data_IF_317358445962
#
_entry.id   IF_317358445962
#
_cell.length_a   1.000
_cell.length_b   1.000
_cell.length_c   1.000
_cell.angle_alpha   90.00
_cell.angle_beta   90.00
_cell.angle_gamma   90.00
#
_symmetry.space_group_name_H-M   'P 1'
#
loop_
_entity.id
_entity.type
_entity.pdbx_description
1 polymer ?
#
# COMPACT_ATOMS: atom_id res chain seq x y z
N UNK A 1 -47.52 26.94 -12.78
CA UNK A 1 -46.95 27.57 -14.06
C UNK A 1 -45.70 27.08 -13.99
N UNK A 2 -44.76 25.77 -13.89
CA UNK A 2 -45.49 24.79 -14.85
C UNK A 2 -44.79 25.18 -16.45
N UNK A 3 -43.74 24.40 -17.29
CA UNK A 3 -43.46 24.07 -18.65
C UNK A 3 -42.32 25.06 -18.55
N UNK A 4 -41.27 25.15 -18.72
CA UNK A 4 -39.95 23.45 -19.42
C UNK A 4 -38.97 23.37 -19.52
N UNK A 5 -38.27 22.70 -18.57
CA UNK A 5 -37.30 21.56 -18.88
C UNK A 5 -37.60 20.57 -19.49
N UNK A 6 -37.34 20.62 -20.68
CA UNK A 6 -37.05 19.23 -22.03
C UNK A 6 -36.99 18.31 -21.33
N UNK A 7 -37.76 17.43 -21.19
CA UNK A 7 -37.20 15.99 -21.20
C UNK A 7 -36.67 15.96 -22.37
N UNK A 8 -35.30 15.83 -22.44
CA UNK A 8 -33.93 14.71 -23.09
C UNK A 8 -34.34 13.50 -23.33
N UNK A 9 -35.30 13.03 -24.04
CA UNK A 9 -35.49 11.83 -24.47
C UNK A 9 -34.70 10.52 -23.43
N UNK A 10 -35.67 9.88 -23.05
CA UNK A 10 -35.53 8.79 -22.69
C UNK A 10 -35.19 7.18 -23.71
N UNK A 11 -34.29 7.32 -24.46
CA UNK A 11 -33.41 6.34 -25.04
C UNK A 11 -31.74 7.11 -25.41
N UNK A 12 -31.54 5.78 -24.76
CA UNK A 12 -29.58 5.13 -24.80
C UNK A 12 -28.93 6.14 -24.06
N UNK A 13 -29.34 5.91 -22.81
CA UNK A 13 -27.50 5.74 -21.82
C UNK A 13 -27.43 4.59 -22.59
N UNK A 14 -26.25 4.52 -23.61
CA UNK A 14 -25.62 3.65 -24.15
C UNK A 14 -24.34 3.78 -23.19
N UNK A 15 -24.46 3.51 -21.73
CA UNK A 15 -22.86 2.64 -21.76
C UNK A 15 -22.22 1.89 -22.32
N UNK A 16 -21.04 2.70 -22.86
CA UNK A 16 -20.21 1.69 -23.64
C UNK A 16 -19.68 0.80 -23.28
N UNK A 17 -20.57 -0.01 -22.56
CA UNK A 17 -20.21 -1.46 -22.45
C UNK A 17 -19.20 -2.43 -23.10
N UNK A 18 -17.97 -1.94 -23.05
CA UNK A 18 -17.07 -2.88 -23.71
C UNK A 18 -16.71 -4.28 -22.68
N UNK A 19 -17.79 -4.54 -21.96
CA UNK A 19 -18.17 -5.91 -21.07
C UNK A 19 -18.47 -6.96 -22.59
N UNK A 20 -17.53 -7.86 -22.76
CA UNK A 20 -17.56 -9.20 -23.44
C UNK A 20 -18.56 -10.11 -22.52
N UNK A 21 -19.50 -10.51 -23.66
CA UNK A 21 -21.14 -11.50 -23.14
C UNK A 21 -20.77 -12.05 -22.19
N UNK A 22 -19.07 -12.49 -22.44
CA UNK A 22 -18.83 -13.48 -20.98
C UNK A 22 -19.00 -12.91 -19.71
N UNK A 23 -18.60 -11.59 -19.50
CA UNK A 23 -18.23 -10.94 -18.77
C UNK A 23 -19.42 -10.43 -17.77
N UNK A 24 -20.24 -10.50 -18.31
CA UNK A 24 -21.88 -10.14 -17.90
C UNK A 24 -22.43 -11.38 -18.01
N UNK A 25 -22.46 -12.56 -18.36
CA UNK A 25 -22.94 -13.76 -17.60
C UNK A 25 -22.26 -14.31 -17.15
N UNK A 26 -21.02 -14.10 -16.30
CA UNK A 26 -20.08 -14.36 -15.21
C UNK A 26 -20.51 -13.21 -13.94
N UNK A 27 -20.91 -12.27 -13.83
CA UNK A 27 -21.25 -11.02 -12.99
C UNK A 27 -23.05 -11.89 -12.54
N UNK A 28 -23.81 -11.94 -13.32
CA UNK A 28 -25.32 -12.49 -13.68
C UNK A 28 -25.16 -13.59 -13.11
N UNK A 29 -24.21 -14.43 -12.90
CA UNK A 29 -23.82 -16.15 -12.04
C UNK A 29 -24.00 -16.12 -10.65
N UNK A 30 -22.87 -14.81 -10.50
CA UNK A 30 -22.64 -14.22 -8.97
C UNK A 30 -24.04 -13.72 -8.41
N UNK A 31 -24.08 -13.01 -9.31
CA UNK A 31 -25.73 -12.42 -8.51
C UNK A 31 -26.65 -13.12 -8.30
N UNK A 32 -26.40 -14.07 -9.02
CA UNK A 32 -27.74 -15.31 -8.78
C UNK A 32 -27.23 -16.07 -7.38
N UNK A 33 -26.15 -16.64 -7.58
CA UNK A 33 -25.37 -17.26 -6.74
C UNK A 33 -25.77 -15.94 -4.93
N UNK A 34 -25.38 -15.05 -5.25
CA UNK A 34 -25.86 -13.68 -3.76
C UNK A 34 -27.18 -14.28 -3.21
N UNK A 35 -27.88 -13.98 -4.32
CA UNK A 35 -29.97 -13.84 -4.21
C UNK A 35 -29.86 -15.47 -3.59
N UNK A 36 -29.79 -16.43 -4.06
CA UNK A 36 -29.60 -18.08 -3.60
C UNK A 36 -28.75 -17.61 -2.20
N UNK A 37 -27.58 -17.59 -1.84
CA UNK A 37 -26.91 -17.26 -0.12
C UNK A 37 -28.51 -16.57 0.45
N UNK A 38 -28.82 -15.22 -0.10
CA UNK A 38 -29.49 -13.99 0.69
C UNK A 38 -30.66 -14.97 0.99
N UNK A 39 -31.59 -15.86 0.35
CA UNK A 39 -32.78 -16.28 0.51
C UNK A 39 -32.68 -17.46 1.82
N UNK A 40 -31.41 -18.24 1.59
CA UNK A 40 -31.11 -18.77 2.71
C UNK A 40 -30.74 -18.14 3.87
N UNK A 41 -30.15 -17.26 4.17
CA UNK A 41 -29.97 -16.53 5.20
C UNK A 41 -31.72 -16.50 6.03
N UNK A 42 -32.33 -16.21 5.18
CA UNK A 42 -33.58 -16.06 5.88
C UNK A 42 -34.88 -16.87 6.03
N UNK A 43 -34.26 -17.86 5.39
CA UNK A 43 -35.55 -19.08 5.64
C UNK A 43 -35.01 -20.56 6.67
N UNK A 44 -33.77 -19.94 7.68
CA UNK A 44 -33.33 -20.96 8.66
C UNK A 44 -33.84 -20.37 9.95
N UNK A 45 -33.57 -21.13 10.37
CA UNK A 45 -33.80 -21.23 12.34
C UNK A 45 -33.95 -19.48 13.19
N UNK A 46 -35.27 -18.70 13.16
CA UNK A 46 -35.51 -18.15 13.15
C UNK A 46 -34.23 -17.08 14.74
N UNK A 47 -33.71 -17.58 15.49
CA UNK A 47 -33.01 -17.52 16.66
C UNK A 47 -31.57 -17.76 15.99
N UNK A 48 -30.78 -18.44 15.32
CA UNK A 48 -29.53 -18.17 14.99
C UNK A 48 -29.36 -17.42 14.08
N UNK A 49 -30.61 -17.41 12.85
CA UNK A 49 -30.43 -15.97 11.84
C UNK A 49 -30.35 -14.64 12.56
N UNK A 50 -31.08 -14.44 13.77
CA UNK A 50 -31.40 -13.72 14.45
C UNK A 50 -29.70 -12.97 15.28
N UNK A 51 -29.23 -14.11 16.05
CA UNK A 51 -27.81 -14.15 16.26
C UNK A 51 -26.59 -13.79 15.63
N UNK A 52 -26.76 -14.62 14.52
CA UNK A 52 -26.09 -14.02 13.20
C UNK A 52 -26.08 -12.62 12.95
N UNK A 53 -27.08 -12.38 12.72
CA UNK A 53 -27.10 -10.82 12.51
C UNK A 53 -26.89 -9.48 12.89
N UNK A 54 -27.62 -10.22 14.49
CA UNK A 54 -27.04 -9.26 15.48
C UNK A 54 -25.24 -9.43 15.67
N UNK A 55 -24.69 -10.20 15.31
CA UNK A 55 -23.05 -9.93 15.14
C UNK A 55 -22.40 -9.24 14.53
N UNK A 56 -23.35 -9.94 12.82
CA UNK A 56 -22.34 -9.00 11.72
C UNK A 56 -22.86 -7.50 11.95
N UNK A 57 -24.09 -6.95 12.56
CA UNK A 57 -24.06 -5.64 12.70
C UNK A 57 -23.14 -4.86 13.66
N UNK A 58 -22.72 -5.74 14.87
CA UNK A 58 -21.53 -5.06 15.72
C UNK A 58 -20.48 -5.07 14.96
N UNK A 59 -20.21 -6.33 14.16
CA UNK A 59 -18.96 -6.17 13.61
C UNK A 59 -19.12 -4.73 12.23
N UNK A 60 -19.59 -4.74 11.76
CA UNK A 60 -20.24 -4.09 10.29
C UNK A 60 -19.89 -2.31 10.96
N UNK A 61 -20.12 -2.15 11.99
CA UNK A 61 -20.29 -0.85 12.92
C UNK A 61 -18.62 -0.41 13.32
N UNK A 62 -17.92 -1.59 14.15
CA UNK A 62 -16.79 -1.76 14.17
C UNK A 62 -15.74 -1.65 13.18
N UNK A 63 -16.01 -2.03 11.74
CA UNK A 63 -15.28 -1.56 10.98
C UNK A 63 -14.99 -0.62 10.21
N UNK A 64 -16.41 -0.12 9.96
CA UNK A 64 -16.59 1.25 8.96
C UNK A 64 -15.87 2.36 10.13
N UNK A 65 -15.89 2.38 11.32
CA UNK A 65 -15.45 3.52 12.25
C UNK A 65 -14.18 3.33 12.12
N UNK A 66 -13.61 2.16 12.50
CA UNK A 66 -12.21 1.89 12.38
C UNK A 66 -11.30 2.33 11.23
N UNK A 67 -12.26 2.26 10.45
CA UNK A 67 -11.39 2.62 8.55
C UNK A 67 -11.55 4.56 8.69
N UNK A 68 -12.45 4.99 9.70
CA UNK A 68 -12.39 6.57 9.60
C UNK A 68 -11.26 6.76 10.51
N UNK A 69 -10.27 5.80 11.23
CA UNK A 69 -9.61 5.61 12.60
C UNK A 69 -9.96 5.91 13.67
N UNK A 70 -10.87 5.03 14.07
CA UNK A 70 -11.92 5.11 15.37
C UNK A 70 -10.89 4.14 16.08
N UNK A 71 -10.64 4.26 17.28
CA UNK A 71 -9.38 3.34 17.71
C UNK A 71 -9.98 2.36 19.08
N UNK A 72 -11.47 2.64 18.50
CA UNK A 72 -12.01 1.29 19.92
C UNK A 72 -11.70 0.02 19.16
N UNK A 73 -11.61 -1.11 20.44
CA UNK A 73 -11.31 -2.25 20.23
C UNK A 73 -13.29 -2.93 19.79
N UNK A 74 -13.26 -4.26 19.18
CA UNK A 74 -14.39 -4.61 18.79
C UNK A 74 -15.55 -4.88 19.62
N UNK A 75 -14.51 -5.62 21.16
CA UNK A 75 -15.46 -5.32 22.07
C UNK A 75 -15.77 -4.55 23.07
N UNK A 76 -14.52 -3.43 23.01
CA UNK A 76 -15.83 -2.28 23.67
C UNK A 76 -16.32 -1.14 22.57
N UNK A 77 -16.37 -1.10 21.20
CA UNK A 77 -17.83 -0.81 20.29
C UNK A 77 -18.96 -1.20 20.62
N UNK A 78 -18.73 -3.02 20.80
CA UNK A 78 -19.88 -3.92 21.30
C UNK A 78 -20.29 -3.17 22.21
N UNK A 79 -19.68 -3.45 23.77
CA UNK A 79 -19.69 -2.85 24.97
C UNK A 79 -20.47 -1.30 25.20
N UNK A 80 -20.50 -0.55 24.47
CA UNK A 80 -20.82 0.28 23.99
C UNK A 80 -22.28 0.92 23.58
N UNK A 81 -22.25 0.17 22.46
CA UNK A 81 -23.59 -0.50 21.49
C UNK A 81 -24.37 -1.23 22.36
N UNK A 82 -24.08 -2.22 23.28
CA UNK A 82 -25.00 -3.07 24.16
C UNK A 82 -25.78 -2.41 25.12
N UNK A 83 -24.23 -1.58 25.89
CA UNK A 83 -24.74 -0.91 27.44
C UNK A 83 -24.99 0.54 27.58
N UNK A 84 -25.11 1.34 26.34
CA UNK A 84 -24.66 2.74 26.02
C UNK A 84 -23.69 3.50 27.28
N UNK A 85 -22.92 2.70 27.68
CA UNK A 85 -21.79 3.33 28.28
C UNK A 85 -20.43 3.64 27.65
N UNK A 86 -20.05 5.25 27.98
CA UNK A 86 -18.72 5.21 27.59
C UNK A 86 -17.83 4.47 28.04
N UNK A 87 -16.83 4.40 26.94
CA UNK A 87 -15.75 3.21 27.25
C UNK A 87 -14.35 4.72 27.77
N UNK A 88 -13.66 4.02 29.09
CA UNK A 88 -12.53 4.93 29.18
C UNK A 88 -11.58 4.41 28.41
N UNK A 89 -10.87 5.86 28.50
CA UNK A 89 -9.69 5.85 27.35
C UNK A 89 -10.18 6.21 25.96
N UNK A 90 -11.04 6.80 25.82
CA UNK A 90 -11.70 7.11 24.36
C UNK A 90 -12.33 8.11 24.51
N UNK A 91 -12.01 9.15 23.08
CA UNK A 91 -12.18 10.29 22.97
C UNK A 91 -14.06 10.04 22.80
N UNK A 92 -15.08 11.43 23.25
CA UNK A 92 -16.22 11.93 22.80
C UNK A 92 -16.56 11.34 21.66
N UNK A 93 -15.37 12.03 20.56
CA UNK A 93 -15.83 11.87 19.13
C UNK A 93 -15.52 10.71 18.67
N UNK A 94 -15.02 9.49 19.11
CA UNK A 94 -15.19 7.79 18.57
C UNK A 94 -16.36 7.74 19.06
N UNK A 95 -17.05 7.64 20.42
CA UNK A 95 -18.14 7.13 20.71
C UNK A 95 -19.31 8.02 19.83
N UNK A 96 -19.27 9.09 19.53
CA UNK A 96 -20.32 9.79 18.49
C UNK A 96 -20.30 9.51 17.31
N UNK A 97 -19.07 9.17 16.80
CA UNK A 97 -19.00 8.38 15.22
C UNK A 97 -19.80 6.56 15.13
N UNK A 98 -19.53 6.09 16.55
CA UNK A 98 -20.00 5.02 16.59
C UNK A 98 -21.74 5.37 17.03
N UNK A 99 -21.96 6.12 17.36
CA UNK A 99 -23.64 6.81 17.70
C UNK A 99 -24.01 7.17 16.12
N UNK A 100 -23.67 7.88 15.45
CA UNK A 100 -23.87 8.29 13.92
C UNK A 100 -23.95 7.04 13.22
N UNK A 101 -23.31 6.12 13.47
CA UNK A 101 -23.30 5.13 12.27
C UNK A 101 -24.23 4.28 12.56
N UNK A 102 -24.45 3.77 14.06
CA UNK A 102 -25.69 2.85 14.54
C UNK A 102 -26.96 3.71 14.64
N UNK A 103 -27.45 5.06 14.93
CA UNK A 103 -28.38 5.47 14.26
C UNK A 103 -29.08 5.27 12.25
N UNK A 104 -27.91 5.88 12.04
CA UNK A 104 -27.93 5.34 10.43
C UNK A 104 -28.29 4.03 9.96
N UNK A 105 -27.51 2.82 10.38
CA UNK A 105 -28.03 1.62 10.33
C UNK A 105 -29.37 1.15 10.60
N UNK A 106 -29.78 1.57 12.26
CA UNK A 106 -30.95 1.30 12.44
C UNK A 106 -32.31 1.73 11.64
N UNK A 107 -31.86 3.00 11.10
CA UNK A 107 -32.57 3.61 10.08
C UNK A 107 -32.86 3.29 8.95
N UNK A 108 -31.89 2.43 8.20
CA UNK A 108 -31.95 1.57 7.18
C UNK A 108 -32.80 -0.11 7.36
N UNK A 109 -33.00 -0.23 9.04
CA UNK A 109 -32.98 -1.24 9.11
C UNK A 109 -34.67 -1.28 9.54
N UNK A 110 -35.31 0.26 10.05
CA UNK A 110 -36.51 0.52 10.47
C UNK A 110 -37.15 0.98 8.67
N UNK A 111 -36.45 1.74 8.08
CA UNK A 111 -37.41 2.49 6.83
C UNK A 111 -37.93 1.35 6.12
N UNK A 112 -38.88 1.68 5.06
CA UNK A 112 -39.31 0.90 4.30
C UNK A 112 -38.40 0.59 2.95
N UNK A 113 -37.39 1.44 3.08
CA UNK A 113 -36.23 0.99 2.08
C UNK A 113 -35.81 -0.52 1.02
N UNK A 114 -36.64 -1.50 1.86
CA UNK A 114 -36.51 -2.69 1.65
C UNK A 114 -37.21 -3.38 0.31
N UNK A 115 -38.07 -2.34 -0.22
CA UNK A 115 -38.64 -2.31 -1.60
C UNK A 115 -38.86 -1.45 -2.57
N UNK A 116 -38.39 -0.29 -2.35
CA UNK A 116 -38.23 0.47 -3.25
C UNK A 116 -37.27 1.51 -4.01
N UNK A 117 -37.04 1.88 -4.98
CA UNK A 117 -35.93 3.18 -5.16
C UNK A 117 -35.13 4.25 -4.39
N UNK A 118 -34.35 3.78 -3.93
CA UNK A 118 -33.20 5.37 -3.03
C UNK A 118 -33.74 6.25 -3.52
N UNK A 119 -34.12 6.90 -3.06
CA UNK A 119 -34.23 8.56 -3.40
C UNK A 119 -33.54 9.48 -2.51
N UNK A 120 -33.25 10.81 -3.36
CA UNK A 120 -32.18 11.70 -2.55
C UNK A 120 -32.23 12.14 -0.93
N UNK A 121 -33.79 12.41 -0.83
CA UNK A 121 -34.32 12.36 0.87
C UNK A 121 -33.55 10.79 1.43
N UNK A 122 -33.55 9.69 0.83
CA UNK A 122 -32.82 8.73 1.98
C UNK A 122 -31.89 8.96 2.13
N UNK A 123 -30.77 9.45 1.46
CA UNK A 123 -29.66 10.06 1.21
C UNK A 123 -28.79 11.16 2.58
N UNK A 124 -29.79 12.02 2.03
CA UNK A 124 -29.47 12.83 2.90
C UNK A 124 -30.13 12.53 4.52
N UNK A 125 -30.94 11.41 4.82
CA UNK A 125 -31.39 11.47 6.28
C UNK A 125 -30.12 10.50 6.73
N UNK A 126 -29.90 9.57 6.29
CA UNK A 126 -28.91 8.56 6.10
C UNK A 126 -27.31 9.59 6.75
N UNK A 127 -27.13 10.27 5.70
CA UNK A 127 -26.22 11.44 5.65
C UNK A 127 -26.16 12.33 7.31
N UNK A 128 -27.21 12.90 7.21
CA UNK A 128 -28.14 13.48 8.37
C UNK A 128 -27.54 12.42 10.09
N UNK A 129 -27.62 11.33 10.00
CA UNK A 129 -27.47 10.47 10.91
C UNK A 129 -26.23 9.96 11.67
N UNK A 130 -25.24 10.06 10.46
CA UNK A 130 -23.89 9.71 10.35
C UNK A 130 -22.97 10.71 10.88
N UNK A 131 -23.58 11.83 10.46
CA UNK A 131 -23.02 12.96 11.16
C UNK A 131 -23.83 13.66 12.22
N UNK A 132 -24.90 13.64 12.52
CA UNK A 132 -25.98 14.00 13.83
C UNK A 132 -25.09 14.32 15.14
N UNK A 133 -24.08 12.99 15.66
CA UNK A 133 -22.93 13.42 16.63
C UNK A 133 -21.61 14.22 16.36
N UNK A 134 -21.55 14.07 15.25
CA UNK A 134 -20.00 14.50 14.89
C UNK A 134 -20.02 15.69 14.30
N UNK A 135 -20.89 16.28 13.35
CA UNK A 135 -20.89 17.77 12.94
C UNK A 135 -22.13 17.59 12.47
N UNK A 136 -23.09 17.96 13.62
CA UNK A 136 -24.39 18.40 13.23
C UNK A 136 -25.06 20.16 12.56
N UNK A 137 -24.20 20.46 11.92
CA UNK A 137 -23.94 21.72 11.10
C UNK A 137 -23.99 21.32 10.07
N UNK A 138 -23.52 20.20 9.52
CA UNK A 138 -23.39 20.05 7.98
C UNK A 138 -24.11 18.82 7.80
N UNK A 139 -24.60 17.79 8.80
CA UNK A 139 -25.17 16.60 9.05
C UNK A 139 -26.82 16.37 7.67
N UNK A 140 -27.01 16.28 6.76
CA UNK A 140 -27.88 16.00 5.93
C UNK A 140 -28.36 17.26 4.92
N UNK A 141 -26.98 17.83 5.03
CA UNK A 141 -26.72 18.99 3.91
C UNK A 141 -26.16 18.95 2.66
N UNK A 142 -26.80 19.53 1.67
CA UNK A 142 -25.17 19.74 0.69
C UNK A 142 -24.42 20.71 0.65
N UNK A 143 -23.20 20.53 0.23
CA UNK A 143 -21.89 21.65 0.84
C UNK A 143 -22.32 22.52 0.04
N UNK A 144 -22.08 23.81 0.51
CA UNK A 144 -22.38 25.07 -0.43
C UNK A 144 -21.16 25.62 -1.48
N UNK A 145 -20.14 24.90 -0.62
CA UNK A 145 -18.86 25.41 -0.98
C UNK A 145 -18.36 24.08 -2.34
N UNK A 146 -17.99 24.75 -3.53
CA UNK A 146 -17.28 24.30 -4.84
C UNK A 146 -16.03 23.68 -4.25
N UNK A 147 -15.74 22.50 -4.19
CA UNK A 147 -14.06 22.01 -3.39
C UNK A 147 -13.50 21.95 -4.78
N UNK A 148 -12.36 23.47 -5.02
CA UNK A 148 -11.95 23.66 -6.57
C UNK A 148 -10.51 22.23 -5.54
N UNK A 149 -10.22 21.18 -6.58
CA UNK A 149 -9.27 20.84 -7.02
C UNK A 149 -8.32 21.36 -7.83
N UNK A 150 -7.94 22.50 -7.78
CA UNK A 150 -7.35 23.65 -8.56
C UNK A 150 -5.34 22.94 -8.64
N UNK A 151 -4.46 23.17 -9.81
CA UNK A 151 -3.79 22.64 -10.04
C UNK A 151 -2.62 22.72 -9.02
N UNK A 152 -1.65 22.19 -8.69
CA UNK A 152 -0.66 22.26 -7.66
C UNK A 152 -0.13 22.79 -8.23
N UNK A 153 0.96 23.75 -7.88
CA UNK A 153 2.21 24.41 -8.03
C UNK A 153 3.43 23.38 -7.38
N UNK A 154 4.25 22.84 -8.01
CA UNK A 154 5.07 22.17 -7.32
C UNK A 154 6.03 22.96 -6.23
N UNK A 155 6.63 22.70 -4.72
CA UNK A 155 7.05 23.51 -4.17
C UNK A 155 8.50 23.31 -4.56
N UNK A 156 8.03 24.47 -5.13
CA UNK A 156 9.73 25.50 -5.86
C UNK A 156 9.71 26.47 -5.28
N UNK A 157 11.25 26.82 -4.02
CA UNK A 157 10.99 28.22 -3.30
C UNK A 157 10.29 28.34 -2.34
N UNK A 158 10.58 27.49 -1.24
CA UNK A 158 10.44 28.15 -0.37
C UNK A 158 9.79 27.55 1.37
N UNK A 159 11.34 26.33 1.44
CA UNK A 159 11.53 26.53 2.93
C UNK A 159 11.53 27.34 3.82
N UNK A 160 10.45 28.17 4.15
CA UNK A 160 10.11 28.82 5.29
C UNK A 160 8.31 29.28 5.71
N UNK A 161 7.67 28.98 6.26
CA UNK A 161 6.54 28.77 7.09
C UNK A 161 5.51 28.32 6.64
N UNK A 162 4.72 27.07 7.39
CA UNK A 162 4.52 27.54 9.13
C UNK A 162 4.95 26.30 9.74
N UNK A 163 6.07 25.85 10.01
CA UNK A 163 6.00 25.25 11.26
C UNK A 163 6.69 25.99 12.15
N UNK A 164 5.99 25.95 13.53
CA UNK A 164 7.18 26.48 14.68
C UNK A 164 8.22 25.37 15.38
N UNK A 165 9.24 25.31 14.34
CA UNK A 165 10.32 24.21 15.17
C UNK A 165 11.24 24.38 15.81
N UNK A 166 11.20 24.30 17.01
CA UNK A 166 11.88 24.24 18.27
C UNK A 166 13.14 24.33 17.76
N UNK A 167 14.83 24.25 17.89
CA UNK A 167 16.09 23.81 17.22
C UNK A 167 16.03 22.85 17.59
N UNK A 168 15.88 22.46 18.85
CA UNK A 168 16.12 20.73 19.34
C UNK A 168 15.63 19.89 19.16
N UNK A 169 14.16 19.81 17.94
CA UNK A 169 13.67 19.28 17.49
C UNK A 169 14.31 19.00 16.34
N UNK A 170 14.97 19.75 15.37
CA UNK A 170 15.68 19.26 13.92
C UNK A 170 17.15 19.25 15.11
N UNK A 171 17.79 19.21 15.75
CA UNK A 171 19.41 18.73 16.35
C UNK A 171 18.74 17.18 17.03
N UNK A 172 17.38 16.89 17.17
CA UNK A 172 17.28 15.46 17.12
C UNK A 172 17.50 14.42 16.26
N UNK A 173 16.84 15.50 15.36
CA UNK A 173 16.31 14.12 14.10
C UNK A 173 18.03 13.84 13.65
N UNK A 174 19.23 14.90 13.48
CA UNK A 174 20.30 14.99 13.19
C UNK A 174 20.94 14.35 13.82
N UNK A 175 20.82 14.18 15.04
CA UNK A 175 21.61 12.79 15.64
C UNK A 175 21.08 11.50 15.44
N UNK A 176 20.18 11.26 15.14
CA UNK A 176 19.14 9.80 14.53
C UNK A 176 20.38 9.67 13.70
N UNK A 177 19.74 10.83 12.48
CA UNK A 177 20.49 10.32 11.17
C UNK A 177 22.26 10.01 11.51
N UNK A 178 23.10 10.64 11.71
CA UNK A 178 24.39 10.50 12.08
C UNK A 178 24.40 9.28 12.93
N UNK A 179 23.42 8.30 14.09
CA UNK A 179 23.87 7.31 14.17
C UNK A 179 23.82 6.40 13.16
N UNK A 180 22.33 6.49 12.55
CA UNK A 180 22.72 5.04 11.40
C UNK A 180 24.13 5.25 10.28
N UNK A 181 24.14 6.58 10.14
CA UNK A 181 25.48 6.29 9.55
C UNK A 181 26.88 5.40 10.04
N UNK A 182 26.57 5.40 11.46
CA UNK A 182 27.81 4.77 12.03
C UNK A 182 27.58 3.19 12.52
N UNK A 183 26.15 3.17 12.39
CA UNK A 183 25.90 1.36 12.36
C UNK A 183 25.86 1.15 10.89
N UNK A 184 25.84 1.63 9.97
CA UNK A 184 26.05 1.13 8.47
C UNK A 184 27.43 1.07 8.33
N UNK A 185 27.90 1.51 9.14
CA UNK A 185 29.97 1.42 8.48
C UNK A 185 30.02 -0.03 9.59
N UNK A 186 29.18 -0.21 10.25
CA UNK A 186 29.95 -1.01 11.13
C UNK A 186 29.00 -2.78 10.66
N UNK A 187 28.03 -2.59 9.78
CA UNK A 187 27.96 -3.92 9.19
C UNK A 187 28.61 -4.21 8.16
N UNK A 188 29.44 -3.68 7.58
CA UNK A 188 30.19 -3.97 6.28
C UNK A 188 31.53 -4.75 7.09
N UNK A 189 32.07 -4.48 8.25
CA UNK A 189 33.18 -4.68 9.18
C UNK A 189 33.01 -6.17 9.27
N UNK A 190 32.15 -7.09 9.10
CA UNK A 190 31.96 -8.39 9.79
C UNK A 190 31.81 -9.41 9.04
N UNK A 191 32.43 -10.45 9.14
CA UNK A 191 32.01 -11.85 8.23
C UNK A 191 31.46 -12.22 7.21
N UNK A 192 32.13 -12.48 6.01
CA UNK A 192 30.87 -12.50 4.79
C UNK A 192 29.97 -13.75 4.57
N UNK A 193 30.60 -14.75 5.28
CA UNK A 193 29.08 -15.79 5.35
C UNK A 193 28.08 -15.08 5.60
N UNK A 194 28.32 -14.54 7.08
CA UNK A 194 27.07 -14.38 8.04
C UNK A 194 26.04 -13.16 7.37
N UNK A 195 27.10 -12.02 6.52
CA UNK A 195 26.86 -11.36 5.55
C UNK A 195 25.76 -12.12 4.89
N UNK A 196 26.13 -12.71 3.77
CA UNK A 196 25.27 -13.21 2.66
C UNK A 196 23.97 -13.81 3.17
N UNK A 197 24.12 -14.91 4.96
CA UNK A 197 22.92 -15.45 5.06
C UNK A 197 21.93 -14.32 5.52
N UNK A 198 21.99 -13.31 6.07
CA UNK A 198 21.50 -11.89 6.48
C UNK A 198 21.02 -11.57 5.57
N UNK A 199 21.71 -11.06 4.29
CA UNK A 199 21.18 -10.72 2.88
C UNK A 199 19.67 -11.56 2.03
N UNK A 200 20.31 -12.82 2.60
CA UNK A 200 19.57 -13.92 2.25
C UNK A 200 17.69 -13.76 2.64
N UNK A 201 18.05 -13.66 3.95
CA UNK A 201 17.14 -13.50 4.67
C UNK A 201 16.11 -12.39 4.37
N UNK A 202 17.09 -11.26 4.59
CA UNK A 202 16.22 -9.66 4.43
C UNK A 202 15.42 -9.78 2.49
N UNK A 203 15.82 -10.50 2.10
CA UNK A 203 15.65 -10.82 0.75
C UNK A 203 14.08 -11.04 0.40
N UNK A 204 13.67 -12.68 1.34
CA UNK A 204 12.36 -12.95 1.20
C UNK A 204 11.57 -12.43 2.42
N UNK A 205 12.28 -11.79 3.47
CA UNK A 205 11.20 -11.17 4.26
C UNK A 205 10.78 -9.12 3.41
N UNK A 206 12.30 -8.73 2.53
CA UNK A 206 11.41 -7.51 1.50
C UNK A 206 10.01 -8.36 1.01
N UNK A 207 10.44 -9.16 0.25
CA UNK A 207 9.58 -10.12 -0.44
C UNK A 207 7.94 -9.83 -0.44
N UNK A 208 7.71 -11.10 1.02
CA UNK A 208 7.32 -11.05 1.79
C UNK A 208 6.05 -9.36 2.27
N UNK A 209 7.03 -8.79 2.57
CA UNK A 209 6.03 -7.66 3.60
C UNK A 209 5.88 -6.76 2.33
N UNK A 210 6.40 -6.30 1.23
CA UNK A 210 6.13 -5.43 0.42
C UNK A 210 4.81 -5.99 -0.17
N UNK A 211 4.85 -7.00 -0.59
CA UNK A 211 3.27 -7.79 -1.31
C UNK A 211 2.15 -8.13 -0.53
N UNK A 212 2.51 -8.00 0.93
CA UNK A 212 1.50 -8.07 2.18
C UNK A 212 1.12 -6.60 2.14
N UNK A 213 1.76 -5.67 2.14
CA UNK A 213 1.22 -4.76 2.57
C UNK A 213 0.15 -4.14 1.67
N UNK A 214 0.02 -4.85 -0.34
CA UNK A 214 -0.75 -4.65 -0.63
C UNK A 214 -1.82 -5.41 -0.80
N UNK A 215 -1.94 -6.10 0.10
CA UNK A 215 -2.97 -7.02 0.85
C UNK A 215 -2.98 -8.88 0.27
N UNK A 216 -1.41 -9.35 -0.53
CA UNK A 216 -1.52 -10.21 -0.83
C UNK A 216 -1.26 -11.35 0.82
N UNK A 217 -1.97 -12.30 0.90
CA UNK A 217 -2.53 -13.14 1.68
C UNK A 217 -1.20 -14.51 1.90
N UNK A 218 -0.76 -14.71 1.44
CA UNK A 218 0.84 -15.67 1.07
C UNK A 218 1.66 -15.59 2.48
N UNK A 219 1.59 -16.37 3.63
CA UNK A 219 2.95 -16.13 4.85
C UNK A 219 4.13 -16.28 4.46
N UNK A 220 4.84 -15.97 5.29
CA UNK A 220 6.68 -15.60 4.99
C UNK A 220 6.77 -17.16 4.82
N UNK A 221 6.40 -18.41 5.33
CA UNK A 221 6.69 -19.36 4.83
C UNK A 221 6.62 -20.31 3.31
N UNK A 222 5.15 -19.38 3.19
CA UNK A 222 4.22 -19.74 1.79
C UNK A 222 5.48 -19.06 0.56
N UNK A 223 5.78 -17.67 0.87
CA UNK A 223 6.50 -16.75 -0.12
C UNK A 223 7.66 -17.14 -0.23
N UNK A 224 8.46 -17.52 1.09
CA UNK A 224 9.82 -18.47 1.01
C UNK A 224 9.86 -19.79 -0.01
N UNK A 225 9.32 -20.72 0.37
CA UNK A 225 8.78 -21.91 -0.40
C UNK A 225 8.87 -21.79 -1.95
N UNK A 226 7.73 -20.93 -2.24
CA UNK A 226 7.55 -20.77 -3.66
C UNK A 226 8.73 -19.79 -4.19
N UNK A 227 9.61 -18.75 -3.43
CA UNK A 227 10.91 -18.44 -4.29
C UNK A 227 12.19 -19.25 -4.26
N UNK A 228 11.83 -20.18 -3.62
CA UNK A 228 13.09 -21.30 -2.99
C UNK A 228 12.85 -22.56 -4.10
N UNK A 229 12.13 -22.84 -3.99
CA UNK A 229 11.52 -23.86 -5.35
C UNK A 229 10.80 -24.07 -6.58
N UNK A 230 10.39 -22.75 -6.95
CA UNK A 230 9.65 -22.08 -8.16
C UNK A 230 7.77 -23.22 -8.32
N UNK A 231 7.47 -23.58 -7.02
CA UNK A 231 6.18 -24.54 -7.37
C UNK A 231 4.87 -23.96 -6.51
N UNK A 232 3.73 -24.13 -7.21
CA UNK A 232 3.18 -23.07 -6.89
C UNK A 232 2.20 -23.36 -5.33
N UNK A 233 1.92 -22.60 -4.42
CA UNK A 233 1.65 -22.82 -3.40
C UNK A 233 -0.19 -23.50 -3.58
N UNK A 234 -0.73 -24.48 -2.62
CA UNK A 234 -2.66 -24.75 -2.87
C UNK A 234 -3.00 -23.54 -2.02
N UNK A 235 -4.10 -23.64 -2.81
CA UNK A 235 -5.36 -22.59 -2.10
C UNK A 235 -4.90 -21.01 -2.00
N UNK A 236 -3.82 -21.04 -2.85
CA UNK A 236 -3.37 -19.29 -3.37
C UNK A 236 -3.63 -18.96 -4.52
N UNK A 237 -4.07 -17.54 -4.70
CA UNK A 237 -4.51 -17.43 -6.09
C UNK A 237 -3.23 -17.01 -7.04
N UNK A 238 -3.16 -17.47 -8.43
CA UNK A 238 -2.08 -16.87 -9.32
C UNK A 238 -1.73 -15.80 -9.51
N UNK A 239 -2.46 -14.85 -9.28
CA UNK A 239 -2.32 -13.51 -9.00
C UNK A 239 -1.10 -13.13 -7.99
N UNK A 240 -1.38 -13.77 -6.81
CA UNK A 240 -0.53 -13.61 -5.75
C UNK A 240 0.46 -13.96 -5.80
N UNK A 241 0.97 -15.43 -6.84
CA UNK A 241 2.07 -15.92 -7.02
C UNK A 241 2.71 -15.01 -7.81
N UNK A 242 2.17 -14.24 -8.97
CA UNK A 242 2.44 -13.65 -10.19
C UNK A 242 2.94 -12.53 -9.19
N UNK A 243 2.53 -11.49 -7.90
CA UNK A 243 2.94 -10.58 -7.51
C UNK A 243 4.37 -10.65 -6.82
N UNK A 244 4.64 -11.84 -6.44
CA UNK A 244 5.72 -12.52 -5.76
C UNK A 244 7.26 -12.36 -7.14
N UNK A 245 6.64 -13.09 -8.02
CA UNK A 245 7.60 -13.26 -9.20
C UNK A 245 7.89 -11.53 -10.25
N UNK A 246 6.86 -11.03 -9.93
CA UNK A 246 7.19 -10.06 -10.32
C UNK A 246 8.23 -9.25 -9.75
N UNK A 247 7.93 -9.40 -8.33
CA UNK A 247 8.83 -8.49 -7.31
C UNK A 247 10.21 -9.04 -7.26
N UNK A 248 10.11 -10.46 -7.20
CA UNK A 248 11.52 -11.14 -7.23
C UNK A 248 12.16 -10.75 -8.63
N UNK A 249 11.94 -10.52 -9.30
CA UNK A 249 12.71 -10.42 -10.57
C UNK A 249 13.05 -8.63 -10.87
N UNK A 250 12.05 -7.66 -10.42
CA UNK A 250 12.19 -6.20 -10.17
C UNK A 250 13.34 -6.31 -9.23
N UNK A 251 14.07 -7.19 -8.37
CA UNK A 251 14.68 -6.81 -7.09
C UNK A 251 15.92 -7.79 -7.76
N UNK A 252 16.09 -8.42 -8.57
CA UNK A 252 17.13 -9.33 -9.22
C UNK A 252 17.47 -8.28 -10.58
N UNK A 253 16.67 -7.74 -11.10
CA UNK A 253 16.85 -6.75 -12.35
C UNK A 253 17.89 -5.41 -11.69
N UNK A 254 17.32 -4.98 -9.77
CA UNK A 254 18.11 -4.03 -9.24
C UNK A 254 19.54 -4.14 -8.65
N UNK A 255 19.64 -5.78 -8.38
CA UNK A 255 21.31 -5.92 -8.02
C UNK A 255 21.91 -6.20 -9.14
N UNK A 256 21.42 -6.70 -10.37
CA UNK A 256 22.40 -6.77 -11.33
C UNK A 256 22.72 -5.75 -12.06
N UNK A 257 21.73 -5.29 -12.20
CA UNK A 257 22.07 -3.35 -13.33
C UNK A 257 23.09 -3.05 -13.05
N UNK A 258 23.69 -2.36 -14.40
CA UNK A 258 24.19 -0.63 -13.35
C UNK A 258 23.75 0.43 -13.09
N UNK A 259 22.57 0.23 -12.71
CA UNK A 259 21.35 1.60 -12.38
C UNK A 259 22.68 1.56 -10.98
N UNK A 260 23.30 0.89 -10.13
CA UNK A 260 23.82 0.96 -8.94
C UNK A 260 25.31 1.98 -8.70
N UNK A 261 25.28 2.50 -9.97
CA UNK A 261 26.50 2.97 -10.67
C UNK A 261 26.34 4.47 -11.62
N UNK A 262 25.23 4.67 -12.28
CA UNK A 262 24.98 5.77 -12.69
C UNK A 262 23.68 6.71 -12.14
N UNK A 263 23.03 7.91 -12.83
CA UNK A 263 22.27 8.56 -12.78
C UNK A 263 20.57 8.02 -13.12
N UNK A 264 19.40 7.87 -11.64
CA UNK A 264 18.43 7.29 -11.94
C UNK A 264 18.03 8.18 -13.23
N UNK A 265 16.88 7.35 -14.28
CA UNK A 265 16.51 7.61 -15.06
C UNK A 265 15.09 7.18 -15.43
N UNK A 266 14.06 7.75 -16.05
CA UNK A 266 13.04 7.56 -16.27
C UNK A 266 12.72 6.03 -16.97
N UNK A 267 13.81 5.28 -17.71
CA UNK A 267 13.97 4.30 -18.29
C UNK A 267 14.18 3.29 -17.00
N UNK A 268 15.03 3.78 -16.27
CA UNK A 268 15.16 2.44 -14.96
C UNK A 268 13.93 2.44 -14.38
N UNK A 269 13.03 3.85 -13.73
CA UNK A 269 11.56 3.44 -13.24
C UNK A 269 10.56 2.55 -14.11
N UNK A 270 10.63 2.59 -15.27
CA UNK A 270 9.99 1.95 -16.23
C UNK A 270 10.17 0.55 -16.65
N UNK A 271 11.23 0.48 -16.10
CA UNK A 271 11.95 -1.17 -16.52
C UNK A 271 11.74 -1.87 -14.94
N UNK A 272 11.64 -1.24 -13.79
CA UNK A 272 11.38 -1.51 -12.58
C UNK A 272 9.78 -2.00 -12.56
N UNK A 273 9.56 -0.74 -12.91
CA UNK A 273 7.54 -1.17 -12.71
C UNK A 273 6.83 -2.17 -14.18
N UNK A 274 7.45 -2.29 -15.29
CA UNK A 274 7.79 -3.21 -16.06
C UNK A 274 7.96 -5.02 -15.33
N UNK A 275 8.72 -5.05 -14.60
CA UNK A 275 9.38 -6.29 -13.80
C UNK A 275 8.22 -6.21 -12.83
N UNK A 276 7.53 -5.26 -12.03
CA UNK A 276 6.63 -5.93 -10.99
C UNK A 276 5.28 -6.43 -11.50
N UNK A 277 4.95 -5.92 -12.52
CA UNK A 277 3.63 -6.13 -13.53
C UNK A 277 3.82 -6.86 -14.62
N UNK A 278 4.99 -7.62 -14.89
CA UNK A 278 4.88 -8.41 -16.04
C UNK A 278 4.19 -9.53 -16.16
N UNK A 279 4.12 -10.21 -14.74
CA UNK A 279 3.20 -11.29 -14.49
C UNK A 279 1.61 -11.19 -13.98
N UNK A 280 1.18 -10.13 -13.97
CA UNK A 280 0.22 -9.58 -13.18
C UNK A 280 -0.88 -9.26 -14.37
N UNK A 281 -0.02 -7.81 -14.70
CA UNK A 281 -0.79 -7.19 -16.17
C UNK A 281 0.28 -6.44 -16.72
N UNK A 282 0.21 -7.53 -17.84
CA UNK A 282 1.64 -7.20 -18.64
C UNK A 282 1.19 -5.89 -19.89
N UNK A 283 0.03 -5.75 -20.00
CA UNK A 283 -0.28 -4.88 -21.14
C UNK A 283 0.10 -3.27 -20.39
N UNK A 284 -0.28 -3.08 -18.78
CA UNK A 284 0.02 -1.98 -17.79
C UNK A 284 1.19 -1.71 -17.24
N UNK A 285 1.96 -3.08 -17.83
CA UNK A 285 3.48 -3.22 -17.30
C UNK A 285 4.07 -1.92 -17.88
N UNK A 286 5.08 -1.19 -17.40
CA UNK A 286 5.96 -0.30 -17.61
C UNK A 286 5.35 1.20 -18.47
N UNK A 287 4.21 1.41 -18.18
CA UNK A 287 3.30 2.30 -18.99
C UNK A 287 2.69 3.07 -17.83
N UNK A 288 2.83 4.76 -18.42
CA UNK A 288 2.37 5.12 -17.40
C UNK A 288 0.75 5.40 -17.94
N UNK A 289 -0.39 5.96 -16.32
CA UNK A 289 -1.91 5.38 -16.73
C UNK A 289 -2.50 6.35 -17.84
N UNK A 290 -3.34 6.13 -17.97
CA UNK A 290 -4.08 7.21 -19.33
C UNK A 290 -5.06 7.73 -18.63
N UNK A 291 -5.42 6.82 -17.66
CA UNK A 291 -6.94 7.63 -16.58
C UNK A 291 -6.60 7.81 -15.43
N UNK A 292 -7.60 8.60 -14.81
CA UNK A 292 -7.51 9.23 -13.49
C UNK A 292 -7.74 8.55 -12.40
N UNK A 293 -6.75 7.94 -11.47
CA UNK A 293 -7.44 6.97 -10.42
C UNK A 293 -7.54 7.73 -9.10
N UNK A 294 -8.24 7.31 -7.88
CA UNK A 294 -8.26 7.83 -6.30
C UNK A 294 -7.16 6.50 -5.37
N UNK A 295 -7.26 7.21 -4.28
CA UNK A 295 -6.21 5.95 -3.49
C UNK A 295 -6.86 7.03 -2.05
N UNK A 296 -7.62 6.21 -1.70
CA UNK A 296 -8.83 6.49 -0.45
C UNK A 296 -9.47 7.89 -0.93
N UNK A 297 -8.81 8.60 0.11
CA UNK A 297 -9.18 10.26 -0.05
C UNK A 297 -8.10 11.54 -1.08
N UNK A 298 -7.22 10.79 -1.25
CA UNK A 298 -6.24 11.32 -1.79
C UNK A 298 -6.46 10.87 -3.85
N UNK A 299 -6.16 11.97 -4.42
CA UNK A 299 -6.30 12.21 -5.89
C UNK A 299 -5.42 12.57 -6.33
N UNK A 300 -3.93 11.65 -7.10
CA UNK A 300 -2.87 12.31 -7.99
C UNK A 300 -3.22 13.26 -8.76
N UNK A 301 -2.14 14.02 -9.87
CA UNK A 301 -2.27 14.44 -10.68
C UNK A 301 -2.99 14.16 -11.84
N UNK A 302 -3.55 14.79 -12.55
CA UNK A 302 -4.05 13.97 -14.24
C UNK A 302 -3.19 13.69 -15.03
N UNK A 303 -3.66 12.42 -15.81
CA UNK A 303 -2.99 11.69 -16.17
C UNK A 303 -1.86 12.29 -17.36
N UNK A 304 -2.83 13.43 -18.12
CA UNK A 304 -1.86 14.55 -19.14
C UNK A 304 -0.53 15.16 -18.33
N UNK A 305 -0.48 15.03 -16.99
CA UNK A 305 0.63 15.70 -15.71
C UNK A 305 1.46 14.65 -15.60
N UNK A 306 1.60 13.59 -15.97
CA UNK A 306 2.29 12.67 -14.92
C UNK A 306 3.64 12.66 -15.59
N UNK A 307 3.45 12.35 -16.86
CA UNK A 307 4.88 12.50 -17.43
C UNK A 307 5.82 13.46 -17.18
N UNK A 308 5.56 15.03 -16.98
CA UNK A 308 5.55 15.89 -17.06
C UNK A 308 6.56 16.26 -15.51
N UNK A 309 5.49 15.79 -14.37
CA UNK A 309 5.77 15.60 -13.08
C UNK A 309 6.86 14.04 -12.98
N UNK A 310 6.73 13.37 -13.41
CA UNK A 310 7.80 12.54 -13.28
C UNK A 310 9.17 12.44 -13.97
N UNK A 311 9.53 13.92 -14.95
CA UNK A 311 10.74 14.13 -15.40
C UNK A 311 11.37 15.19 -14.41
N UNK A 312 10.27 16.09 -13.87
CA UNK A 312 10.57 16.80 -12.86
C UNK A 312 10.93 16.50 -11.67
N UNK A 313 10.41 15.03 -11.26
CA UNK A 313 10.62 13.92 -10.26
C UNK A 313 12.42 13.12 -10.29
N UNK A 314 12.59 13.08 -11.68
CA UNK A 314 14.15 12.44 -12.40
C UNK A 314 15.17 13.92 -12.07
N UNK A 315 14.52 15.30 -12.42
CA UNK A 315 15.70 16.03 -12.33
C UNK A 315 15.61 16.50 -10.83
N UNK A 316 14.71 16.31 -9.75
CA UNK A 316 15.22 16.15 -8.60
C UNK A 316 15.79 15.26 -8.20
N UNK A 317 15.41 14.92 -8.48
CA UNK A 317 16.39 13.09 -8.06
C UNK A 317 17.93 13.22 -8.18
N UNK A 318 18.66 13.97 -9.46
CA UNK A 318 19.96 14.04 -9.59
C UNK A 318 20.09 15.23 -9.47
N UNK A 319 19.68 16.05 -8.99
CA UNK A 319 19.87 17.93 -8.95
C UNK A 319 21.48 17.51 -7.69
N UNK A 320 21.79 18.63 -7.67
CA UNK A 320 23.23 18.98 -6.68
C UNK A 320 22.66 18.82 -5.47
N UNK A 321 21.35 19.42 -4.98
CA UNK A 321 21.07 20.14 -3.68
C UNK A 321 20.26 19.03 -3.23
N UNK A 322 20.19 18.02 -4.20
CA UNK A 322 19.34 16.63 -3.43
C UNK A 322 20.76 16.07 -3.21
N UNK A 323 21.50 15.50 -3.75
CA UNK A 323 22.30 14.52 -3.60
C UNK A 323 23.57 15.31 -2.30
N UNK A 324 23.29 16.29 -1.83
CA UNK A 324 23.69 17.07 -0.69
C UNK A 324 22.83 16.36 0.77
N UNK A 325 21.17 16.12 0.08
CA UNK A 325 20.48 15.43 1.61
C UNK A 325 21.16 14.11 2.21
N UNK A 326 20.75 13.59 3.44
CA UNK A 326 20.88 12.40 3.96
C UNK A 326 20.32 11.54 3.04
N UNK A 327 20.99 10.32 3.16
CA UNK A 327 20.37 9.41 1.81
C UNK A 327 19.11 8.97 2.39
N UNK A 328 19.14 8.64 3.44
CA UNK A 328 18.22 7.93 3.96
C UNK A 328 16.81 9.07 4.00
N UNK A 329 16.60 10.58 4.27
CA UNK A 329 16.10 11.61 3.73
C UNK A 329 15.48 11.50 2.62
N UNK A 330 16.67 11.65 1.59
CA UNK A 330 16.51 11.49 -0.09
C UNK A 330 15.85 9.89 0.03
N UNK A 331 15.79 8.88 0.00
CA UNK A 331 15.00 8.18 -0.37
C UNK A 331 13.41 7.97 0.40
N UNK A 332 13.41 8.57 1.64
CA UNK A 332 12.07 8.58 2.08
C UNK A 332 11.61 9.81 0.89
N UNK A 333 11.66 10.72 0.87
CA UNK A 333 10.94 12.11 -0.16
C UNK A 333 11.16 11.51 -1.14
N UNK A 334 11.93 10.73 -1.82
CA UNK A 334 11.75 9.90 -3.26
C UNK A 334 10.97 8.93 -3.60
N UNK A 335 10.46 8.27 -1.94
CA UNK A 335 9.40 7.00 -2.28
C UNK A 335 8.60 8.37 -1.65
N UNK A 336 7.95 8.93 -0.91
CA UNK A 336 6.91 10.05 -0.73
C UNK A 336 6.45 11.04 -2.23
N UNK A 337 7.42 11.52 -3.00
CA UNK A 337 6.89 11.83 -4.45
C UNK A 337 6.60 11.24 -5.10
N UNK A 338 7.28 10.20 -5.70
CA UNK A 338 7.22 9.30 -6.07
C UNK A 338 5.45 8.58 -6.57
N UNK A 339 5.03 8.10 -5.10
CA UNK A 339 3.41 7.38 -4.75
C UNK A 339 3.09 8.41 -4.75
N UNK A 340 3.11 9.87 -4.73
CA UNK A 340 2.24 11.24 -4.42
C UNK A 340 1.97 11.04 -5.98
N UNK A 341 3.22 10.95 -6.91
CA UNK A 341 2.67 11.35 -8.29
C UNK A 341 1.62 10.28 -9.09
N UNK A 342 2.08 8.72 -8.69
CA UNK A 342 1.53 7.95 -9.20
C UNK A 342 0.90 7.52 -10.32
N UNK A 343 2.38 7.18 -11.18
CA UNK A 343 2.31 7.50 -12.56
C UNK A 343 1.54 6.05 -13.43
N UNK A 344 1.49 5.48 -12.40
CA UNK A 344 0.76 3.93 -13.13
C UNK A 344 -0.79 3.47 -12.43
N UNK A 345 -1.16 2.70 -13.20
CA UNK A 345 -2.35 1.97 -12.88
C UNK A 345 -2.39 1.31 -11.84
N UNK A 346 -1.53 0.38 -11.33
CA UNK A 346 -1.18 -0.69 -10.52
C UNK A 346 0.37 -0.34 -9.89
N UNK A 347 0.70 -0.84 -8.89
CA UNK A 347 2.27 -1.50 -8.82
C UNK A 347 2.96 -0.01 -8.62
N UNK A 348 2.80 1.07 -7.73
CA UNK A 348 2.77 2.40 -7.31
C UNK A 348 3.75 2.02 -5.89
N UNK A 349 2.74 1.26 -5.04
CA UNK A 349 3.48 1.19 -3.74
C UNK A 349 4.97 0.49 -3.49
N UNK A 350 4.87 -0.88 -4.90
CA UNK A 350 5.86 -1.70 -4.59
C UNK A 350 7.16 -1.08 -5.25
N UNK A 351 6.89 -0.36 -6.69
CA UNK A 351 8.08 0.11 -7.34
C UNK A 351 8.57 1.39 -6.41
N UNK A 352 7.95 2.32 -5.89
CA UNK A 352 8.05 3.17 -4.57
C UNK A 352 9.21 2.61 -3.43
N UNK A 353 8.88 1.87 -3.32
CA UNK A 353 9.44 0.72 -1.77
C UNK A 353 10.47 0.16 -2.49
N UNK A 354 10.72 -0.23 -3.77
CA UNK A 354 11.97 -0.73 -4.69
C UNK A 354 12.92 0.62 -4.87
N UNK A 355 12.39 1.70 -5.33
CA UNK A 355 13.09 3.09 -5.91
C UNK A 355 13.88 3.57 -4.24
N UNK A 356 13.29 3.47 -3.31
CA UNK A 356 13.96 3.63 -1.60
C UNK A 356 14.80 2.89 -1.67
N UNK A 357 14.77 1.48 -2.01
CA UNK A 357 15.89 0.51 -1.67
C UNK A 357 16.83 0.67 -2.61
N UNK A 358 16.45 1.28 -4.11
CA UNK A 358 17.56 0.80 -4.43
C UNK A 358 18.65 2.53 -4.17
N UNK A 359 17.95 3.73 -3.84
CA UNK A 359 18.92 4.93 -3.53
C UNK A 359 19.58 4.45 -2.03
N UNK A 360 19.29 3.74 -1.05
CA UNK A 360 19.89 3.58 -0.01
C UNK A 360 21.04 2.40 -0.20
N UNK A 361 20.91 1.19 -1.45
CA UNK A 361 21.71 0.10 -1.49
C UNK A 361 22.98 0.51 -1.76
N UNK A 362 22.74 2.02 -2.82
CA UNK A 362 23.84 2.64 -3.46
C UNK A 362 24.60 3.22 -2.41
N UNK A 363 23.71 4.43 -1.38
CA UNK A 363 24.50 4.44 -0.42
C UNK A 363 25.09 3.30 0.91
N UNK A 364 25.20 2.13 0.31
CA UNK A 364 25.65 1.23 1.57
C UNK A 364 24.48 0.74 2.39
N UNK A 365 23.45 1.04 2.22
CA UNK A 365 22.68 0.28 3.26
C UNK A 365 21.43 -1.48 3.04
N UNK A 366 22.00 -2.03 3.69
CA UNK A 366 20.80 -3.20 3.16
C UNK A 366 19.41 -2.76 3.16
N UNK A 367 18.44 -3.62 2.17
CA UNK A 367 17.55 -3.24 1.90
C UNK A 367 16.37 -3.24 3.02
N UNK A 368 15.76 -1.90 3.11
CA UNK A 368 14.86 -1.59 4.05
C UNK A 368 13.96 -2.44 4.04
N UNK A 369 12.72 -2.90 5.34
CA UNK A 369 11.86 -3.59 5.34
C UNK A 369 10.65 -2.75 6.20
N UNK A 370 9.60 -2.30 5.52
CA UNK A 370 8.23 -1.91 6.32
C UNK A 370 7.46 -2.76 6.57
N UNK A 371 7.49 -3.19 8.11
CA UNK A 371 6.51 -4.80 8.41
C UNK A 371 5.07 -4.15 7.64
N UNK A 372 4.65 -5.45 7.70
CA UNK A 372 2.91 -5.48 7.10
C UNK A 372 2.62 -5.39 8.44
N UNK A 373 2.62 -5.41 9.42
CA UNK A 373 2.01 -4.80 10.96
C UNK A 373 1.91 -3.27 11.10
N UNK A 374 3.08 -2.64 10.25
CA UNK A 374 3.04 -1.15 10.38
C UNK A 374 2.13 -0.74 9.27
N UNK A 375 1.58 -1.48 8.60
CA UNK A 375 0.68 -0.47 7.49
C UNK A 375 -0.06 0.75 7.56
N UNK A 376 -0.50 0.36 8.67
CA UNK A 376 -1.65 1.73 9.52
C UNK A 376 -0.91 3.04 9.57
N UNK A 377 0.70 2.09 10.31
CA UNK A 377 1.33 3.67 10.59
C UNK A 377 2.16 4.24 9.43
N UNK A 378 2.53 3.45 8.37
CA UNK A 378 2.83 3.89 7.21
C UNK A 378 1.88 4.58 6.29
N UNK A 379 0.75 4.19 6.13
CA UNK A 379 -0.32 4.97 5.48
C UNK A 379 -0.50 6.59 6.31
N UNK A 380 -0.23 6.57 7.75
CA UNK A 380 -1.46 7.83 8.46
C UNK A 380 0.37 9.02 8.10
N UNK A 381 1.76 8.21 8.17
CA UNK A 381 2.43 8.72 7.82
C UNK A 381 2.83 9.56 6.64
N UNK A 382 2.20 9.07 5.50
CA UNK A 382 2.04 9.36 4.16
C UNK A 382 0.56 10.10 4.12
N UNK A 383 -0.24 10.05 4.82
CA UNK A 383 -1.14 10.92 4.75
C UNK A 383 -1.28 12.32 5.40
N UNK A 384 -0.14 12.66 6.30
CA UNK A 384 0.27 13.55 7.16
C UNK A 384 1.24 14.55 5.98
N UNK A 385 2.16 13.37 5.18
CA UNK A 385 2.90 14.07 4.34
C UNK A 385 2.47 14.87 3.53
N UNK A 386 0.71 14.13 2.95
CA UNK A 386 -0.20 14.75 2.01
C UNK A 386 -0.67 15.90 2.35
N UNK A 387 -0.98 16.29 4.07
CA UNK A 387 -1.60 17.06 4.10
C UNK A 387 -0.49 18.60 4.45
N UNK A 388 0.94 17.99 4.13
CA UNK A 388 1.89 19.39 4.50
C UNK A 388 3.14 18.74 4.96
N UNK A 389 3.05 17.90 5.63
CA UNK A 389 4.16 17.58 6.55
C UNK A 389 4.92 16.29 6.44
N UNK A 390 6.13 16.37 5.94
CA UNK A 390 6.84 15.20 5.86
C UNK A 390 7.64 14.35 6.88
N UNK A 391 7.85 15.20 7.69
CA UNK A 391 8.71 14.78 8.90
C UNK A 391 8.25 13.43 9.35
N UNK A 392 6.66 12.93 9.82
CA UNK A 392 6.55 12.00 10.03
C UNK A 392 6.62 10.73 9.37
N UNK A 393 6.65 10.78 8.17
CA UNK A 393 6.82 9.66 7.09
C UNK A 393 8.78 9.17 6.91
N UNK A 394 9.42 10.06 7.12
CA UNK A 394 10.64 10.92 7.00
C UNK A 394 11.11 10.11 8.19
N UNK A 395 10.99 10.63 9.76
CA UNK A 395 10.98 9.52 10.52
C UNK A 395 10.49 7.99 10.73
N UNK A 396 9.37 7.78 10.12
CA UNK A 396 9.11 6.11 9.68
C UNK A 396 10.05 5.30 9.20
N UNK A 397 10.61 6.15 8.20
CA UNK A 397 11.72 5.60 7.55
C UNK A 397 12.97 5.26 8.03
N UNK A 398 13.45 6.30 8.94
CA UNK A 398 14.19 6.45 10.17
C UNK A 398 13.89 4.96 10.76
N UNK A 399 12.80 4.99 11.50
CA UNK A 399 13.33 4.28 12.58
C UNK A 399 12.85 2.32 12.08
N UNK A 400 12.23 2.23 11.04
CA UNK A 400 12.68 0.91 9.99
C UNK A 400 13.52 1.06 9.51
N UNK A 401 14.73 1.92 9.56
CA UNK A 401 16.09 1.92 8.96
C UNK A 401 17.11 1.44 9.37
N UNK A 402 16.54 1.82 11.37
CA UNK A 402 17.29 1.47 12.61
C UNK A 402 17.23 0.27 12.89
N UNK A 403 15.95 0.13 12.63
CA UNK A 403 15.43 -1.82 13.14
C UNK A 403 16.11 -2.72 12.43
N UNK A 404 16.28 -2.23 10.91
CA UNK A 404 16.77 -3.55 9.87
C UNK A 404 18.13 -3.39 10.27
N UNK A 405 19.22 -2.15 10.68
CA UNK A 405 20.51 -2.60 10.85
C UNK A 405 20.51 -2.74 12.02
N UNK A 406 19.77 -3.04 12.57
CA UNK A 406 19.54 -3.51 14.15
C UNK A 406 19.59 -5.28 14.01
N UNK A 407 18.97 -5.25 13.23
CA UNK A 407 18.60 -7.24 12.64
C UNK A 407 19.61 -7.72 12.08
N UNK A 408 20.27 -6.81 11.14
CA UNK A 408 21.29 -7.19 10.46
C UNK A 408 23.09 -7.56 11.59
N UNK A 409 22.64 -7.04 12.39
CA UNK A 409 24.35 -6.45 13.29
C UNK A 409 23.65 -7.88 14.25
N UNK A 410 22.50 -8.18 14.71
CA UNK A 410 22.56 -8.98 15.58
C UNK A 410 22.51 -10.47 14.81
N UNK A 411 21.89 -10.48 13.69
CA UNK A 411 22.06 -11.92 12.86
C UNK A 411 23.73 -12.00 12.38
N UNK A 412 24.59 -11.26 12.20
CA UNK A 412 25.86 -11.47 11.71
C UNK A 412 26.66 -11.90 13.05
N UNK A 413 26.51 -11.11 14.48
CA UNK A 413 26.55 -11.50 15.54
C UNK A 413 26.20 -12.57 16.41
N UNK A 414 24.94 -13.27 16.13
CA UNK A 414 25.17 -14.59 16.29
C UNK A 414 25.94 -16.03 15.53
N UNK A 415 25.92 -15.47 14.11
CA UNK A 415 26.89 -16.41 13.66
C UNK A 415 28.10 -17.03 14.27
N UNK A 416 28.41 -16.47 14.66
CA UNK A 416 30.21 -16.46 15.12
C UNK A 416 30.70 -17.92 15.85
N UNK A 417 29.68 -19.03 16.06
CA UNK A 417 29.56 -20.18 16.16
C UNK A 417 29.75 -21.17 14.91
N UNK A 418 31.15 -21.79 14.38
CA UNK A 418 31.87 -22.91 14.44
C UNK A 418 30.46 -23.46 12.75
N UNK A 419 31.38 -23.45 11.87
CA UNK A 419 30.71 -23.86 10.12
C UNK A 419 30.35 -25.28 10.45
N UNK A 420 30.38 -25.99 11.31
CA UNK A 420 29.79 -27.88 10.67
C UNK A 420 28.63 -27.90 11.42
N UNK A 421 27.66 -27.47 12.22
CA UNK A 421 26.11 -27.67 12.34
C UNK A 421 25.30 -27.77 11.45
N UNK A 422 25.08 -27.11 10.37
CA UNK A 422 24.02 -26.61 9.32
C UNK A 422 23.59 -27.19 8.46
N UNK A 423 23.66 -28.67 8.30
CA UNK A 423 22.72 -28.79 6.94
C UNK A 423 21.62 -29.60 7.52
N UNK A 424 20.80 -29.19 7.46
CA UNK A 424 19.23 -29.78 7.47
C UNK A 424 18.68 -29.52 6.36
N UNK A 425 18.63 -31.23 5.74
CA UNK A 425 17.91 -31.36 4.72
C UNK A 425 18.23 -31.56 3.24
N UNK A 426 17.94 -32.70 2.51
CA UNK A 426 19.03 -32.90 1.26
C UNK A 426 18.63 -32.52 0.10
N UNK A 427 19.68 -31.86 -0.50
CA UNK A 427 19.53 -31.42 -2.10
C UNK A 427 21.01 -32.16 -2.97
N UNK A 428 20.87 -33.00 -3.80
CA UNK A 428 22.15 -33.16 -4.30
C UNK A 428 22.46 -32.10 -4.66
N UNK A 429 23.72 -32.06 -5.20
CA UNK A 429 24.88 -30.72 -5.48
C UNK A 429 24.21 -31.20 -7.38
N UNK A 430 23.45 -30.54 -8.21
CA UNK A 430 23.35 -30.20 -9.15
C UNK A 430 24.74 -29.50 -9.81
N UNK A 431 25.81 -30.29 -9.84
CA UNK A 431 27.07 -29.70 -11.19
C UNK A 431 26.54 -29.18 -12.36
N UNK A 432 26.58 -27.33 -12.11
CA UNK A 432 26.46 -26.81 -13.12
C UNK A 432 27.78 -26.94 -14.30
N UNK A 433 26.95 -27.46 -15.49
CA UNK A 433 27.82 -27.74 -16.77
C UNK A 433 28.75 -26.33 -17.24
N UNK A 434 30.17 -26.34 -17.08
CA UNK A 434 30.78 -25.32 -17.82
C UNK A 434 30.89 -26.05 -19.37
N UNK A 435 30.16 -24.61 -19.72
CA UNK A 435 29.75 -23.72 -21.16
C UNK A 435 31.05 -23.87 -21.72
N UNK A 436 31.66 -24.87 -23.02
CA UNK A 436 32.73 -25.43 -23.13
C UNK A 436 32.46 -25.55 -24.63
N UNK A 437 32.40 -24.07 -25.28
CA UNK A 437 32.18 -24.02 -27.05
C UNK A 437 33.42 -22.65 -27.05
N UNK A 438 34.48 -22.62 -26.84
CA UNK A 438 35.58 -22.27 -27.94
C UNK A 438 36.38 -23.28 -28.13
N UNK A 439 36.24 -23.76 -29.13
CA UNK A 439 37.15 -24.73 -29.97
C UNK A 439 37.11 -25.47 -30.83
N UNK A 440 36.36 -24.95 -32.40
CA UNK A 440 36.12 -26.10 -32.90
C UNK A 440 35.51 -25.49 -34.46
N UNK A 441 37.14 -24.29 -34.79
CA UNK A 441 37.12 -24.33 -36.15
C UNK A 441 38.49 -24.72 -36.49
N UNK A 442 38.73 -25.35 -37.78
CA UNK A 442 40.15 -26.14 -38.06
C UNK A 442 40.43 -27.73 -37.81
N UNK A 443 39.49 -28.24 -38.69
CA UNK A 443 40.35 -28.93 -39.37
C UNK A 443 39.62 -30.19 -39.90
N UNK A 444 40.25 -29.88 -41.22
CA UNK A 444 39.36 -31.15 -42.33
C UNK A 444 39.84 -32.50 -42.23
N UNK A 445 38.75 -33.34 -42.73
CA UNK A 445 38.79 -33.74 -43.71
C UNK A 445 37.77 -35.12 -43.45
#
# INVERSE_FOLDING_TARGET
MDKDLVLADSRSINAKTNNTPVVLEYDNRIIKELDVKRENCYKRNIFASHRALTKSYYRHVYHTVALEGNTMSYIQTRTFLETGRAIGGKSIFEHNEILGLDAALRFLNQSKIQLGAITLSDILQIHHKVLAFVDPDNAGKFRDVQVYIGPFTPPGKSINAKTNNTPVVLEYDNRIIKELDVKRENCYKRNIFASHRALTKSYYRHVYHTVALEGNTMSYIQTRTFLETGRAIGGKSIFEHNEILGLDAALRFLNQSKIQLGAITLSDILQIHHKVLAFVDPDNAGKFRDVQVYIGPFTPPGPEFVVDEMKQFIDWLNDETSLEMDCVELAAIAHYKFVFIHPFIDGNGRTGRLLMNLILSRSGFPPIIIPVEERLTYYQALKEANDGDLRPFIRFIVSQTDKTLQKFIDSVSTCTSDAEDCLDGPGQRIEVPEDTDKNRLDANK
#
